data_IF_470162281583
#
_entry.id   IF_470162281583
#
_cell.length_a   1.000
_cell.length_b   1.000
_cell.length_c   1.000
_cell.angle_alpha   90.00
_cell.angle_beta   90.00
_cell.angle_gamma   90.00
#
_symmetry.space_group_name_H-M   'P 1'
#
loop_
_entity.id
_entity.type
_entity.pdbx_description
1 polymer ?
#
# COMPACT_ATOMS: atom_id res chain seq x y z
N UNK A 1 6.82 8.42 22.46
CA UNK A 1 5.44 9.39 22.82
C UNK A 1 3.97 9.27 22.44
N UNK A 2 2.80 9.37 22.86
CA UNK A 2 1.69 8.56 22.53
C UNK A 2 0.77 9.39 22.13
N UNK A 3 0.63 9.99 22.81
CA UNK A 3 -0.43 11.45 22.56
C UNK A 3 0.04 12.89 23.04
N UNK A 4 -0.40 13.97 22.05
CA UNK A 4 -0.36 15.13 22.12
C UNK A 4 -1.64 16.01 21.87
N UNK A 5 -1.78 16.67 23.38
CA UNK A 5 -2.98 17.16 22.73
C UNK A 5 -2.91 18.88 22.62
N UNK A 6 -3.57 19.38 21.66
CA UNK A 6 -3.18 20.82 21.24
C UNK A 6 -4.32 21.56 21.59
N UNK A 7 -4.20 22.95 21.79
CA UNK A 7 -5.38 24.03 22.15
C UNK A 7 -5.67 24.32 20.80
N UNK A 8 -6.82 24.05 20.69
CA UNK A 8 -7.81 23.93 18.92
C UNK A 8 -7.44 25.76 17.99
N UNK A 9 -7.47 26.29 18.92
CA UNK A 9 -7.56 27.99 18.52
C UNK A 9 -6.09 28.53 18.42
N UNK A 10 -4.92 28.01 19.60
CA UNK A 10 -3.49 28.32 19.46
C UNK A 10 -2.57 27.90 19.94
N UNK A 11 -2.84 26.67 19.26
CA UNK A 11 -1.65 25.05 18.83
C UNK A 11 -0.60 25.23 19.62
N UNK A 12 -0.66 25.93 21.44
CA UNK A 12 -0.25 25.34 22.62
C UNK A 12 -0.50 23.81 22.88
N UNK A 13 0.65 23.64 23.43
CA UNK A 13 0.43 22.40 24.22
C UNK A 13 -0.17 22.18 25.30
N UNK A 14 -1.18 21.19 25.67
CA UNK A 14 -2.11 21.22 26.60
C UNK A 14 -1.78 20.24 27.50
N UNK A 15 -1.14 19.01 27.29
CA UNK A 15 -1.29 17.77 27.77
C UNK A 15 -0.03 17.04 26.86
N UNK A 16 0.48 16.26 27.34
CA UNK A 16 1.83 15.17 26.89
C UNK A 16 1.38 13.72 27.31
N UNK A 17 1.52 12.98 26.87
CA UNK A 17 1.41 11.50 27.37
C UNK A 17 2.92 11.14 27.28
N UNK A 18 3.64 10.40 28.10
CA UNK A 18 4.67 9.59 27.96
C UNK A 18 4.49 8.26 28.53
N UNK A 19 4.91 7.56 27.45
CA UNK A 19 4.78 5.85 27.70
C UNK A 19 6.09 5.61 28.97
N UNK A 20 6.20 4.85 29.62
CA UNK A 20 7.20 4.20 30.04
C UNK A 20 7.83 3.08 29.30
N UNK A 21 9.10 3.27 28.96
CA UNK A 21 9.12 1.69 28.20
C UNK A 21 10.07 1.38 29.14
N UNK A 22 9.75 -0.32 29.39
CA UNK A 22 10.62 -0.95 30.45
C UNK A 22 11.96 -1.64 29.07
N UNK A 23 13.48 -1.71 29.62
CA UNK A 23 13.75 -2.36 28.30
C UNK A 23 14.00 -3.70 28.21
N UNK A 24 13.70 -4.68 29.17
CA UNK A 24 12.46 -5.90 28.90
C UNK A 24 11.17 -6.30 28.64
N UNK A 25 10.68 -5.69 27.96
CA UNK A 25 9.24 -5.84 28.05
C UNK A 25 9.44 -5.12 26.57
N UNK A 26 8.94 -6.04 25.18
CA UNK A 26 7.96 -6.13 24.15
C UNK A 26 7.12 -5.16 24.02
N UNK A 27 7.58 -3.95 23.19
CA UNK A 27 6.59 -2.70 22.68
C UNK A 27 6.47 -2.86 21.26
N UNK A 28 5.12 -1.99 21.17
CA UNK A 28 4.95 -2.25 19.88
C UNK A 28 5.06 -0.47 18.94
N UNK A 29 5.30 -0.84 17.99
CA UNK A 29 5.66 1.05 17.38
C UNK A 29 5.65 0.89 15.99
N UNK A 30 5.06 1.96 15.54
CA UNK A 30 5.00 1.98 13.95
C UNK A 30 6.10 2.51 13.74
N UNK A 31 7.06 2.05 12.13
CA UNK A 31 8.26 2.39 11.75
C UNK A 31 8.26 2.83 10.80
N UNK A 32 8.67 3.83 10.49
CA UNK A 32 8.57 4.45 8.90
C UNK A 32 9.47 3.91 7.85
N UNK A 33 9.34 3.65 7.11
CA UNK A 33 9.54 2.74 5.60
C UNK A 33 10.79 4.12 4.87
N UNK A 34 11.35 4.11 4.92
CA UNK A 34 12.48 4.66 3.90
C UNK A 34 12.83 4.05 2.63
N UNK A 35 12.43 4.55 1.48
CA UNK A 35 12.94 4.14 -0.20
C UNK A 35 14.22 4.73 -0.22
N UNK A 36 15.35 3.92 -0.35
CA UNK A 36 16.33 4.68 -1.30
C UNK A 36 15.98 3.98 -2.61
N UNK A 37 16.86 5.02 -3.25
CA UNK A 37 17.02 4.53 -4.74
C UNK A 37 16.03 4.48 -5.88
N UNK A 38 15.81 4.37 -7.14
CA UNK A 38 14.77 5.10 -8.06
C UNK A 38 14.55 3.88 -8.90
N UNK A 39 13.71 3.38 -8.83
CA UNK A 39 12.99 1.69 -9.22
C UNK A 39 13.61 1.90 -10.86
N UNK A 40 13.92 1.31 -11.50
CA UNK A 40 14.10 0.57 -12.84
C UNK A 40 12.69 1.13 -13.12
N UNK A 41 11.73 0.37 -13.18
CA UNK A 41 10.21 -0.03 -13.14
C UNK A 41 9.50 1.58 -13.53
N UNK A 42 9.96 2.01 -12.22
CA UNK A 42 9.42 3.65 -12.61
C UNK A 42 10.14 4.40 -13.84
N UNK A 43 11.31 4.26 -14.28
CA UNK A 43 12.15 5.05 -15.17
C UNK A 43 11.07 4.43 -16.48
N UNK A 44 10.77 3.01 -16.40
CA UNK A 44 10.28 2.69 -17.50
C UNK A 44 8.68 2.69 -18.05
N UNK A 45 8.35 3.90 -17.20
CA UNK A 45 7.07 3.74 -17.26
C UNK A 45 6.08 3.58 -16.19
N UNK A 46 6.56 2.80 -15.24
CA UNK A 46 5.92 2.30 -14.09
C UNK A 46 6.01 3.14 -12.94
N UNK A 47 3.87 2.72 -12.89
CA UNK A 47 3.99 3.73 -11.45
C UNK A 47 4.43 3.31 -9.84
N UNK A 48 4.89 3.96 -9.15
CA UNK A 48 5.64 3.39 -7.48
C UNK A 48 4.06 3.35 -6.94
N UNK A 49 3.84 2.51 -6.40
CA UNK A 49 3.00 1.76 -5.47
C UNK A 49 3.47 1.78 -4.08
N UNK A 50 4.08 2.94 -3.31
CA UNK A 50 3.98 2.95 -1.79
C UNK A 50 2.62 2.41 -0.86
N UNK A 51 2.26 1.31 -0.64
CA UNK A 51 1.12 0.76 0.03
C UNK A 51 1.44 0.91 1.61
N UNK A 52 2.34 0.98 2.62
CA UNK A 52 2.69 0.83 3.48
C UNK A 52 3.99 1.77 4.19
N UNK A 53 3.61 3.01 4.35
CA UNK A 53 5.04 4.12 4.80
C UNK A 53 5.14 3.91 6.10
N UNK A 54 4.30 3.11 7.00
CA UNK A 54 4.60 2.52 8.10
C UNK A 54 4.55 1.10 8.48
N UNK A 55 5.54 1.03 9.35
CA UNK A 55 4.69 -0.77 9.89
C UNK A 55 5.08 -0.82 11.02
N UNK A 56 3.71 -1.27 11.94
CA UNK A 56 3.28 -2.20 12.68
C UNK A 56 4.66 -2.85 13.45
N UNK A 57 5.81 -2.45 14.06
CA UNK A 57 6.91 -3.82 14.61
C UNK A 57 6.61 -3.94 15.87
N UNK A 58 6.96 -5.19 16.61
CA UNK A 58 7.09 -5.44 18.16
C UNK A 58 8.39 -6.07 17.97
N UNK A 59 9.03 -5.34 18.84
CA UNK A 59 10.68 -5.96 19.54
C UNK A 59 10.88 -5.11 21.02
N UNK A 60 12.07 -5.54 21.13
CA UNK A 60 12.67 -5.04 22.44
C UNK A 60 13.10 -3.55 22.08
N UNK A 61 13.22 -2.35 22.87
CA UNK A 61 13.37 -0.91 22.56
C UNK A 61 14.66 -0.90 22.02
N UNK A 62 15.74 -1.69 22.35
CA UNK A 62 17.30 -1.90 22.19
C UNK A 62 17.62 -2.54 20.57
N UNK A 63 16.33 -3.47 20.22
CA UNK A 63 16.49 -3.78 19.47
C UNK A 63 15.30 -3.22 18.07
N UNK A 64 14.91 -2.00 18.05
CA UNK A 64 13.66 -1.45 17.27
C UNK A 64 14.91 -0.59 16.38
N UNK A 65 14.67 -0.60 14.96
CA UNK A 65 15.38 0.69 13.77
C UNK A 65 14.72 1.74 14.16
N UNK A 66 15.21 2.55 14.13
CA UNK A 66 14.43 4.01 13.52
C UNK A 66 13.68 4.43 11.90
N UNK A 67 14.38 3.52 11.26
CA UNK A 67 13.83 3.71 9.80
C UNK A 67 13.78 2.05 8.84
N UNK A 68 13.16 1.09 8.36
CA UNK A 68 13.16 0.46 7.90
C UNK A 68 13.74 0.90 6.51
N UNK A 69 14.72 0.63 5.75
CA UNK A 69 15.37 1.11 4.91
C UNK A 69 15.30 -0.24 3.67
N UNK A 70 14.75 0.40 2.45
CA UNK A 70 14.14 -0.70 1.63
C UNK A 70 14.83 0.03 0.31
N UNK A 71 15.73 -0.53 -0.52
CA UNK A 71 16.68 -0.54 -1.66
C UNK A 71 15.58 -0.97 -3.03
N UNK A 72 14.73 0.14 -3.87
CA UNK A 72 14.42 0.06 -4.38
C UNK A 72 14.96 -0.09 -5.79
N UNK A 73 15.63 -0.05 -5.90
CA UNK A 73 16.88 0.58 -7.81
C UNK A 73 16.72 -0.75 -8.51
N UNK A 74 16.30 -2.10 -7.84
CA UNK A 74 16.43 -2.98 -9.11
C UNK A 74 14.66 -3.60 -9.46
N UNK A 75 13.71 -2.56 -8.80
CA UNK A 75 12.30 -3.06 -9.06
C UNK A 75 11.75 -2.63 -10.29
N UNK A 76 11.64 -4.01 -10.93
CA UNK A 76 11.12 -3.68 -12.19
C UNK A 76 9.27 -3.73 -12.17
N UNK A 77 8.73 -3.69 -13.30
CA UNK A 77 7.31 -3.49 -13.35
C UNK A 77 6.28 -4.36 -13.48
N UNK A 78 5.55 -4.68 -12.31
CA UNK A 78 4.87 -5.83 -11.74
C UNK A 78 5.65 -6.55 -10.36
N UNK A 79 6.53 -6.37 -10.43
CA UNK A 79 7.15 -6.64 -9.08
C UNK A 79 6.78 -5.72 -7.83
N UNK A 80 6.97 -6.69 -6.78
CA UNK A 80 6.20 -6.17 -5.34
C UNK A 80 7.26 -7.18 -4.18
N UNK A 81 7.34 -5.97 -2.98
CA UNK A 81 8.57 -6.64 -2.33
C UNK A 81 7.17 -6.18 -0.82
N UNK A 82 7.14 -7.58 -0.23
CA UNK A 82 6.51 -8.65 0.53
C UNK A 82 6.60 -8.22 2.15
N UNK A 83 6.25 -8.01 3.01
CA UNK A 83 6.76 -8.09 5.12
C UNK A 83 7.22 -9.34 4.97
N UNK A 84 7.08 -10.43 4.26
CA UNK A 84 8.05 -11.94 4.52
C UNK A 84 9.24 -11.22 4.38
N UNK A 85 9.73 -10.56 3.29
CA UNK A 85 11.45 -10.12 2.27
C UNK A 85 11.85 -9.49 3.24
N UNK A 86 11.05 -8.64 4.25
CA UNK A 86 12.22 -7.83 5.19
C UNK A 86 12.28 -8.11 6.64
N UNK A 87 11.83 -9.46 6.89
CA UNK A 87 11.81 -10.16 8.41
C UNK A 87 13.48 -10.07 8.52
N UNK A 88 13.81 -9.84 10.39
CA UNK A 88 14.45 -10.05 10.49
C UNK A 88 14.41 -10.60 12.03
N UNK A 89 15.71 -10.96 12.89
CA UNK A 89 15.44 -12.31 13.81
C UNK A 89 15.14 -11.05 14.88
N UNK A 90 15.14 -9.64 14.81
CA UNK A 90 15.81 -8.70 15.59
C UNK A 90 14.59 -8.02 16.54
N UNK A 91 13.01 -8.25 15.25
CA UNK A 91 12.08 -7.81 15.75
C UNK A 91 11.03 -8.39 14.35
N UNK A 92 9.88 -8.58 15.30
CA UNK A 92 8.80 -9.21 14.22
C UNK A 92 7.73 -8.08 13.86
N UNK A 93 6.97 -8.11 12.31
CA UNK A 93 6.17 -7.36 12.19
C UNK A 93 4.62 -7.80 12.36
N UNK A 94 4.02 -7.11 12.87
CA UNK A 94 2.15 -7.78 13.06
C UNK A 94 1.43 -7.39 11.82
N UNK A 95 2.07 -7.22 10.61
CA UNK A 95 0.94 -7.26 9.31
C UNK A 95 1.69 -8.88 8.88
N UNK A 96 0.47 -8.92 7.85
CA UNK A 96 0.73 -10.32 7.56
C UNK A 96 1.53 -10.42 6.54
N UNK A 97 2.04 -11.66 6.30
CA UNK A 97 3.73 -11.94 5.35
C UNK A 97 3.28 -11.83 4.40
N UNK A 98 2.06 -11.72 4.00
CA UNK A 98 1.82 -11.23 2.02
C UNK A 98 0.89 -10.22 1.84
N UNK A 99 1.32 -9.08 2.53
CA UNK A 99 0.84 -7.94 2.69
C UNK A 99 2.09 -7.31 1.98
N UNK A 100 1.53 -6.37 0.85
CA UNK A 100 2.50 -5.91 -0.06
C UNK A 100 2.99 -4.05 0.72
N UNK A 101 4.49 -4.14 0.54
CA UNK A 101 4.93 -3.08 1.18
C UNK A 101 5.12 -1.90 0.13
N UNK A 102 6.20 -1.91 -0.95
CA UNK A 102 6.20 -1.34 -1.97
C UNK A 102 6.25 -2.21 -3.22
N UNK A 103 5.95 -1.63 -4.03
CA UNK A 103 6.08 -2.43 -5.36
C UNK A 103 5.90 -1.31 -6.90
N UNK A 104 6.01 -1.82 -7.98
CA UNK A 104 6.11 -1.21 -9.15
C UNK A 104 4.86 -1.52 -10.17
N UNK A 105 3.69 -1.21 -10.85
CA UNK A 105 2.60 -1.20 -11.36
C UNK A 105 2.80 -0.89 -12.79
N UNK A 106 2.58 -1.57 -13.50
CA UNK A 106 2.16 -0.66 -14.97
C UNK A 106 1.17 0.44 -14.79
N UNK A 107 1.85 1.43 -15.68
CA UNK A 107 0.72 2.49 -15.97
C UNK A 107 -0.05 2.36 -17.05
N UNK A 108 -0.85 2.76 -17.27
CA UNK A 108 -2.04 2.07 -18.17
C UNK A 108 -2.09 2.79 -19.67
N UNK A 109 -1.04 3.95 -19.57
CA UNK A 109 -0.29 4.85 -20.95
C UNK A 109 0.94 4.28 -21.43
N UNK A 110 1.30 3.36 -20.58
CA UNK A 110 2.75 2.81 -21.56
C UNK A 110 2.71 1.43 -22.45
N UNK A 111 0.78 1.12 -22.22
CA UNK A 111 0.55 -0.02 -23.06
C UNK A 111 0.44 0.33 -24.75
N UNK A 112 0.31 1.82 -24.99
CA UNK A 112 0.09 2.42 -26.45
C UNK A 112 1.50 2.21 -26.86
N UNK A 113 2.93 2.29 -26.35
CA UNK A 113 4.30 1.97 -26.63
C UNK A 113 4.44 0.93 -27.29
N UNK A 114 3.98 -0.59 -26.80
CA UNK A 114 4.24 -1.84 -27.02
C UNK A 114 3.21 -2.66 -28.34
N UNK A 115 2.45 -1.81 -28.50
CA UNK A 115 1.57 -2.36 -29.64
C UNK A 115 2.11 -1.59 -31.12
N UNK A 116 2.97 -0.94 -31.33
CA UNK A 116 3.20 -0.67 -33.01
C UNK A 116 3.96 -1.51 -33.43
N UNK A 117 5.00 -2.52 -33.10
CA UNK A 117 5.56 -3.43 -33.86
C UNK A 117 4.66 -4.75 -34.03
N UNK A 118 3.21 -4.90 -34.44
CA UNK A 118 2.46 -6.11 -34.58
C UNK A 118 1.42 -5.44 -35.72
N UNK A 119 2.32 -4.43 -36.47
CA UNK A 119 1.32 -4.47 -37.92
C UNK A 119 1.06 -5.46 -39.18
N UNK A 120 0.28 -6.52 -39.41
CA UNK A 120 0.51 -7.33 -40.23
C UNK A 120 -1.01 -8.45 -40.34
N UNK A 121 -2.07 -7.64 -41.26
CA UNK A 121 -3.30 -8.18 -41.92
C UNK A 121 -3.48 -9.38 -41.19
N UNK A 122 -4.54 -9.19 -40.81
CA UNK A 122 -6.22 -9.91 -41.13
C UNK A 122 -7.73 -9.22 -41.48
N UNK A 123 -8.25 -8.97 -42.50
CA UNK A 123 -9.66 -7.82 -42.62
C UNK A 123 -11.11 -8.62 -42.20
N UNK A 124 -11.58 -8.30 -42.09
CA UNK A 124 -13.34 -8.61 -42.23
C UNK A 124 -14.08 -9.18 -41.58
N UNK A 125 -15.27 -9.22 -41.18
CA UNK A 125 -16.37 -10.02 -40.68
C UNK A 125 -17.46 -9.16 -39.64
N UNK A 126 -18.22 -8.35 -40.24
CA UNK A 126 -19.40 -8.19 -39.89
C UNK A 126 -20.08 -9.02 -39.27
N UNK A 127 -21.52 -8.71 -38.19
CA UNK A 127 -22.78 -8.53 -38.34
C UNK A 127 -22.96 -8.51 -36.88
N UNK A 128 -24.13 -7.57 -36.85
CA UNK A 128 -25.00 -6.97 -35.80
C UNK A 128 -26.10 -8.28 -35.33
N UNK A 129 -26.18 -8.10 -33.91
CA UNK A 129 -28.08 -8.11 -33.50
C UNK A 129 -28.18 -7.52 -32.03
N UNK A 130 -28.78 -6.35 -31.87
CA UNK A 130 -29.51 -5.60 -31.31
C UNK A 130 -30.21 -6.99 -30.15
N UNK A 131 -30.67 -6.44 -28.98
CA UNK A 131 -32.10 -6.44 -28.22
C UNK A 131 -32.07 -6.64 -26.98
N UNK A 132 -31.92 -5.63 -25.35
CA UNK A 132 -32.91 -5.30 -24.92
C UNK A 132 -33.90 -6.57 -24.11
N UNK A 133 -34.40 -6.11 -23.21
CA UNK A 133 -34.89 -5.32 -21.71
C UNK A 133 -34.81 -6.52 -20.26
N UNK A 134 -34.52 -5.80 -19.82
CA UNK A 134 -34.84 -5.72 -18.36
C UNK A 134 -35.90 -6.37 -17.95
N UNK A 135 -36.35 -6.96 -16.87
CA UNK A 135 -36.88 -7.62 -15.76
C UNK A 135 -36.59 -7.78 -14.61
N UNK A 136 -36.35 -6.72 -13.52
CA UNK A 136 -37.40 -6.54 -12.55
C UNK A 136 -37.44 -7.31 -11.17
N UNK A 137 -36.77 -7.20 -10.08
CA UNK A 137 -37.15 -7.69 -9.08
C UNK A 137 -35.94 -6.90 -8.00
N UNK A 138 -36.45 -6.41 -6.47
CA UNK A 138 -37.46 -6.52 -5.96
C UNK A 138 -37.58 -5.40 -4.76
N UNK A 139 -37.92 -4.52 -4.92
CA UNK A 139 -37.84 -3.32 -3.39
C UNK A 139 -39.17 -3.27 -2.51
N UNK A 140 -38.44 -4.37 -1.48
CA UNK A 140 -38.86 -3.86 -0.14
C UNK A 140 -40.60 -3.60 0.22
N UNK A 141 -41.27 -4.59 1.07
CA UNK A 141 -42.57 -4.25 1.77
C UNK A 141 -41.88 -3.10 2.94
N UNK A 142 -43.09 -2.90 3.32
CA UNK A 142 -43.29 -2.03 4.38
C UNK A 142 -43.28 -3.00 5.73
N UNK A 143 -43.03 -1.87 6.61
CA UNK A 143 -43.44 -2.06 8.12
C UNK A 143 -42.44 -1.54 8.99
N UNK A 144 -42.81 -0.33 9.61
CA UNK A 144 -42.89 -0.24 11.18
C UNK A 144 -42.78 1.14 11.62
N UNK A 145 -43.82 1.78 11.78
CA UNK A 145 -43.98 2.97 13.03
C UNK A 145 -45.40 2.96 13.72
N UNK A 146 -45.25 2.26 15.60
CA UNK A 146 -46.49 2.28 15.68
C UNK A 146 -46.16 3.21 17.10
#
# INVERSE_FOLDING_TARGET
MQDIQFHPVTDKILHIDFLEVFDDKEVTVDIPVVLNGVAVGVRNGGNLLFRRKKIITRAIPGNLPDAIEIDISDLSIGQFIYIKDLRSDDYTFLAADNSVVVGVKTARAAVEDEIEDEEGETDEGATEAEAAEKSAEGSSEESKEG
#
